data_IF_088268123100
#
_entry.id   IF_088268123100
#
_cell.length_a   1.000
_cell.length_b   1.000
_cell.length_c   1.000
_cell.angle_alpha   90.00
_cell.angle_beta   90.00
_cell.angle_gamma   90.00
#
_symmetry.space_group_name_H-M   'P 1'
#
loop_
_entity.id
_entity.type
_entity.pdbx_description
1 polymer ?
#
# COMPACT_ATOMS: atom_id res chain seq x y z
N UNK A 1 11.72 60.59 13.24
CA UNK A 1 13.00 59.61 13.31
C UNK A 1 13.13 58.18 14.48
N UNK A 2 13.87 59.37 15.59
CA UNK A 2 13.93 58.76 16.96
C UNK A 2 13.03 57.74 17.50
N UNK A 3 11.54 58.34 17.66
CA UNK A 3 10.54 58.03 18.28
C UNK A 3 9.77 56.63 17.06
N UNK A 4 9.86 56.53 16.38
CA UNK A 4 9.53 55.11 15.02
C UNK A 4 10.82 53.88 15.58
N UNK A 5 12.08 54.51 15.46
CA UNK A 5 13.07 53.60 15.71
C UNK A 5 13.10 52.91 17.60
N UNK A 6 12.70 53.55 18.49
CA UNK A 6 12.37 53.25 19.72
C UNK A 6 11.24 52.37 19.83
N UNK A 7 9.85 52.72 18.55
CA UNK A 7 8.98 51.91 18.82
C UNK A 7 9.20 50.44 18.38
N UNK A 8 9.90 50.57 17.50
CA UNK A 8 10.07 49.18 16.80
C UNK A 8 11.26 48.59 17.93
N UNK A 9 12.60 49.04 17.86
CA UNK A 9 12.94 48.28 18.80
C UNK A 9 12.47 47.68 20.54
N UNK A 10 11.42 48.76 20.92
CA UNK A 10 10.20 47.90 21.83
C UNK A 10 9.61 46.90 21.56
N UNK A 11 9.07 46.96 20.13
CA UNK A 11 7.77 45.77 19.73
C UNK A 11 8.73 44.73 18.95
N UNK A 12 9.79 44.92 18.44
CA UNK A 12 11.46 43.87 18.61
C UNK A 12 11.34 42.70 20.04
N UNK A 13 12.17 43.94 21.01
CA UNK A 13 12.37 43.20 22.13
C UNK A 13 11.08 42.29 22.71
N UNK A 14 10.32 42.93 22.87
CA UNK A 14 8.81 42.05 23.32
C UNK A 14 8.41 41.16 22.99
N UNK A 15 8.45 41.41 21.04
CA UNK A 15 8.19 40.25 20.42
C UNK A 15 8.99 38.67 20.68
N UNK A 16 10.32 38.99 20.64
CA UNK A 16 11.76 38.03 21.25
C UNK A 16 11.83 37.23 22.04
N UNK A 17 11.08 38.56 23.44
CA UNK A 17 10.72 37.54 25.37
C UNK A 17 9.68 37.04 24.82
N UNK A 18 8.56 36.94 24.44
CA UNK A 18 7.50 36.22 23.93
C UNK A 18 7.52 35.49 23.52
N UNK A 19 8.43 34.94 22.13
CA UNK A 19 8.95 34.24 21.83
C UNK A 19 10.13 33.37 22.85
N UNK A 20 10.92 33.39 23.15
CA UNK A 20 11.70 33.03 24.12
C UNK A 20 11.09 32.20 25.06
N UNK A 21 9.99 32.97 25.78
CA UNK A 21 9.54 32.66 26.84
C UNK A 21 8.47 31.53 26.36
N UNK A 22 7.85 31.43 25.76
CA UNK A 22 6.97 30.18 25.12
C UNK A 22 7.93 29.39 24.58
N UNK A 23 8.66 29.27 23.53
CA UNK A 23 10.21 28.21 23.43
C UNK A 23 10.63 27.68 24.46
N UNK A 24 10.50 28.26 25.55
CA UNK A 24 11.23 27.84 26.54
C UNK A 24 9.74 26.97 27.81
N UNK A 25 8.79 27.43 27.96
CA UNK A 25 7.81 26.82 28.33
C UNK A 25 7.73 25.14 27.33
N UNK A 26 7.68 25.44 26.31
CA UNK A 26 7.74 24.25 24.77
C UNK A 26 8.48 23.33 25.72
N UNK A 27 9.76 23.74 25.45
CA UNK A 27 10.96 22.53 26.06
C UNK A 27 10.41 22.21 27.33
N UNK A 28 10.16 22.83 28.30
CA UNK A 28 10.13 22.14 29.55
C UNK A 28 8.76 21.22 29.27
N UNK A 29 7.52 21.73 28.27
CA UNK A 29 6.52 20.92 28.44
C UNK A 29 7.15 19.67 27.61
N UNK A 30 7.46 19.25 26.53
CA UNK A 30 7.96 18.12 25.78
C UNK A 30 9.17 17.39 26.78
N UNK A 31 9.50 17.96 27.78
CA UNK A 31 10.57 17.35 28.34
C UNK A 31 9.94 16.68 29.51
N UNK A 32 8.64 16.94 29.78
CA UNK A 32 8.05 16.45 31.08
C UNK A 32 6.75 15.19 30.28
N UNK A 33 6.56 15.65 29.06
CA UNK A 33 5.88 15.04 28.21
C UNK A 33 6.05 13.12 28.30
N UNK A 34 7.61 13.66 27.53
CA UNK A 34 8.68 12.86 27.23
C UNK A 34 9.03 11.52 27.93
N UNK A 35 8.99 12.11 29.15
CA UNK A 35 9.37 11.28 30.87
C UNK A 35 7.94 10.58 31.21
N UNK A 36 6.74 10.89 31.21
CA UNK A 36 5.55 10.55 31.81
C UNK A 36 5.89 8.64 31.61
N UNK A 37 5.38 7.82 32.89
CA UNK A 37 6.02 6.54 33.08
C UNK A 37 4.83 5.29 32.31
N UNK A 38 3.79 6.00 31.71
CA UNK A 38 3.02 5.00 30.98
C UNK A 38 3.36 4.41 29.58
N UNK A 39 4.50 4.99 29.18
CA UNK A 39 4.97 4.11 28.35
C UNK A 39 6.04 2.74 28.02
N UNK A 40 4.54 1.88 27.36
CA UNK A 40 5.02 -0.05 27.29
C UNK A 40 6.18 0.12 26.34
N UNK A 41 7.16 -0.18 27.46
CA UNK A 41 8.57 -0.73 26.88
C UNK A 41 8.47 -2.10 26.02
N UNK A 42 9.22 -2.71 24.87
CA UNK A 42 9.42 -3.27 24.41
C UNK A 42 10.89 -3.76 24.88
N UNK A 43 10.79 -5.46 25.12
CA UNK A 43 11.93 -6.14 25.42
C UNK A 43 12.96 -6.45 24.74
N UNK A 44 12.94 -5.74 23.82
CA UNK A 44 14.35 -5.36 22.78
C UNK A 44 14.95 -3.60 23.45
N UNK A 45 16.19 -3.72 23.76
CA UNK A 45 16.51 -2.39 23.90
C UNK A 45 16.53 -1.78 22.43
N UNK A 46 16.85 -2.36 21.35
CA UNK A 46 16.85 -1.12 20.21
C UNK A 46 15.80 -0.73 19.81
N UNK A 47 14.38 -1.75 20.08
CA UNK A 47 13.37 -1.09 19.78
C UNK A 47 13.04 -0.01 21.31
N UNK A 48 13.57 0.07 22.09
CA UNK A 48 13.04 1.52 23.16
C UNK A 48 13.74 2.66 22.99
N UNK A 49 15.34 1.90 22.02
CA UNK A 49 16.19 3.62 21.58
C UNK A 49 15.39 4.03 20.85
N UNK A 50 14.68 3.48 19.39
CA UNK A 50 13.95 4.20 18.29
C UNK A 50 12.52 4.53 19.07
N UNK A 51 11.81 3.85 19.64
CA UNK A 51 10.63 4.73 20.77
C UNK A 51 11.26 5.89 21.23
N UNK A 52 11.78 5.94 22.27
CA UNK A 52 12.40 6.91 22.50
C UNK A 52 12.63 8.36 21.65
N UNK A 53 13.80 8.35 20.47
CA UNK A 53 13.41 9.07 19.49
C UNK A 53 12.23 9.50 19.24
N UNK A 54 11.26 8.31 18.94
CA UNK A 54 10.48 9.40 18.38
C UNK A 54 9.25 9.77 19.24
N UNK A 55 8.97 9.85 20.55
CA UNK A 55 8.82 10.26 22.06
C UNK A 55 9.27 11.78 22.13
N UNK A 56 10.74 11.48 22.29
CA UNK A 56 11.62 13.00 22.56
C UNK A 56 11.38 13.97 21.20
N UNK A 57 11.04 13.48 19.83
CA UNK A 57 10.86 14.39 18.94
C UNK A 57 9.93 14.78 18.79
N UNK A 58 8.88 14.48 19.61
CA UNK A 58 7.60 14.50 19.71
C UNK A 58 6.50 14.20 18.45
N UNK A 59 7.65 13.00 17.40
CA UNK A 59 6.33 12.82 16.37
C UNK A 59 4.73 12.20 16.84
N UNK A 60 4.48 11.97 18.28
CA UNK A 60 3.37 11.58 18.21
C UNK A 60 2.43 12.90 17.70
N UNK A 61 2.77 13.89 18.02
CA UNK A 61 1.99 14.98 17.90
C UNK A 61 1.10 15.35 16.47
N UNK A 62 1.67 14.57 15.79
CA UNK A 62 1.40 14.84 14.63
C UNK A 62 0.63 13.84 14.25
N UNK A 63 1.28 12.61 14.26
CA UNK A 63 1.60 10.98 13.94
C UNK A 63 0.11 9.90 14.62
N UNK A 64 -0.21 10.84 15.60
CA UNK A 64 -1.59 9.84 16.78
C UNK A 64 -2.10 10.67 16.76
N UNK A 65 -3.36 10.42 17.07
CA UNK A 65 -4.70 10.78 17.04
C UNK A 65 -4.72 11.40 19.00
N UNK A 66 -3.92 11.18 19.76
CA UNK A 66 -4.14 10.79 20.47
C UNK A 66 -3.12 11.52 21.72
N UNK A 67 -2.63 12.21 21.10
CA UNK A 67 -1.43 13.13 21.37
C UNK A 67 -2.21 14.28 22.53
N UNK A 68 -1.30 14.69 23.84
CA UNK A 68 -2.23 15.37 24.68
C UNK A 68 -1.49 17.23 23.89
N UNK A 69 -2.12 18.06 23.47
CA UNK A 69 -1.62 19.33 23.21
C UNK A 69 -1.42 20.18 24.20
N UNK A 70 -0.24 20.93 24.24
CA UNK A 70 -0.07 22.35 25.25
C UNK A 70 -1.19 23.33 25.23
N UNK A 71 -0.92 23.86 26.25
CA UNK A 71 -2.60 24.58 26.41
C UNK A 71 -2.62 26.07 25.42
N UNK A 72 -1.62 26.25 24.58
CA UNK A 72 -1.56 27.45 23.65
C UNK A 72 -2.20 26.72 22.34
N UNK A 73 -2.17 25.30 22.06
CA UNK A 73 -3.36 24.91 20.80
C UNK A 73 -4.67 25.36 20.65
N UNK A 74 -5.27 25.83 22.26
CA UNK A 74 -6.29 26.34 22.01
C UNK A 74 -6.54 27.60 21.55
N UNK A 75 -5.38 28.34 21.08
CA UNK A 75 -5.74 29.97 20.77
C UNK A 75 -6.35 30.21 18.91
N UNK A 76 -6.57 31.05 18.79
CA UNK A 76 -7.27 30.88 17.01
C UNK A 76 -6.59 30.64 16.55
N UNK A 77 -5.15 31.22 16.13
CA UNK A 77 -4.14 30.78 15.17
C UNK A 77 -3.41 29.62 15.30
N UNK A 78 -2.66 29.51 15.93
CA UNK A 78 -2.08 28.30 16.90
C UNK A 78 -2.96 27.67 16.33
N UNK A 79 -4.15 27.42 17.10
CA UNK A 79 -5.38 25.84 16.49
C UNK A 79 -5.32 26.00 15.51
N UNK A 80 -5.71 26.54 14.42
CA UNK A 80 -5.83 26.56 13.24
C UNK A 80 -4.33 25.74 12.52
N UNK A 81 -3.28 26.29 13.10
CA UNK A 81 -2.09 25.78 11.88
C UNK A 81 -1.57 24.86 12.85
N UNK A 82 -2.28 24.59 13.91
CA UNK A 82 -1.63 22.90 14.67
C UNK A 82 -3.01 22.02 14.23
N UNK A 83 -3.96 22.38 13.99
CA UNK A 83 -4.97 21.44 13.26
C UNK A 83 -4.89 20.60 11.98
N UNK A 84 -4.29 21.68 10.88
CA UNK A 84 -3.76 21.65 9.82
C UNK A 84 -2.30 20.82 9.52
N UNK A 85 -1.25 21.10 10.47
CA UNK A 85 -0.37 19.73 10.57
C UNK A 85 -1.12 18.51 11.27
N UNK A 86 -1.61 18.52 12.12
CA UNK A 86 -1.50 17.36 12.66
C UNK A 86 -2.80 16.70 11.51
N UNK A 87 -3.70 16.71 11.14
CA UNK A 87 -4.59 16.58 9.87
C UNK A 87 -3.88 15.88 8.57
N UNK A 88 -2.92 16.73 8.41
CA UNK A 88 -1.96 16.21 6.95
C UNK A 88 -1.02 15.29 7.77
N UNK A 89 -0.14 15.49 9.07
CA UNK A 89 0.52 14.53 9.30
C UNK A 89 -0.11 12.92 9.38
N UNK A 90 -0.90 13.40 10.16
CA UNK A 90 -1.89 12.05 10.59
C UNK A 90 -2.67 11.20 9.36
N UNK A 91 -2.71 11.87 8.30
CA UNK A 91 -3.67 11.83 6.53
C UNK A 91 -1.92 11.25 6.37
N UNK A 92 -0.94 11.26 6.44
CA UNK A 92 0.09 11.26 5.72
C UNK A 92 0.82 9.77 6.72
N UNK A 93 0.97 9.81 7.99
CA UNK A 93 1.55 8.70 8.27
C UNK A 93 0.73 8.02 9.85
N UNK A 94 0.83 7.24 9.87
CA UNK A 94 0.14 6.69 11.64
C UNK A 94 1.48 5.72 12.07
N UNK A 95 1.92 6.40 12.98
CA UNK A 95 2.89 5.78 14.15
C UNK A 95 2.17 4.60 15.30
N UNK A 96 1.34 4.95 15.28
CA UNK A 96 0.21 3.55 16.25
C UNK A 96 1.00 2.19 16.01
N UNK A 97 1.01 2.17 14.50
CA UNK A 97 1.08 0.82 13.74
C UNK A 97 2.54 0.23 14.14
N UNK A 98 3.51 1.27 13.82
CA UNK A 98 4.95 1.09 14.21
C UNK A 98 5.36 1.15 15.75
N UNK A 99 4.65 1.71 16.54
CA UNK A 99 4.99 1.91 17.69
C UNK A 99 4.44 -0.31 18.84
N UNK A 100 3.25 0.25 18.19
CA UNK A 100 3.20 -1.32 18.22
C UNK A 100 3.68 -2.43 18.10
N UNK A 101 4.00 -2.67 17.17
CA UNK A 101 5.18 -3.74 16.41
C UNK A 101 6.65 -3.73 17.26
N UNK A 102 6.83 -1.94 17.20
CA UNK A 102 8.27 -2.01 18.00
C UNK A 102 8.15 -2.82 19.38
N UNK A 103 6.82 -2.64 20.66
CA UNK A 103 6.72 -2.55 21.74
C UNK A 103 6.40 -4.31 21.44
N UNK A 104 5.91 -5.00 20.76
CA UNK A 104 5.25 -6.27 21.01
C UNK A 104 6.97 -7.61 19.96
N UNK A 105 7.50 -6.48 19.52
CA UNK A 105 8.81 -7.15 18.70
C UNK A 105 8.29 -7.91 17.47
N UNK A 106 7.57 -7.43 16.58
CA UNK A 106 7.02 -8.06 15.59
C UNK A 106 7.18 -7.17 14.39
N UNK A 107 7.49 -7.31 13.32
CA UNK A 107 7.65 -6.91 12.07
C UNK A 107 7.11 -5.61 11.54
N UNK A 108 7.65 -4.53 11.73
CA UNK A 108 6.75 -3.16 11.15
C UNK A 108 6.46 -3.12 9.74
N UNK A 109 5.67 -2.50 9.48
CA UNK A 109 4.67 -2.59 8.62
C UNK A 109 5.52 -1.90 7.17
N UNK A 110 6.11 -2.17 6.26
CA UNK A 110 6.96 -1.65 5.20
C UNK A 110 6.98 -0.53 4.66
N UNK A 111 5.61 -0.05 4.57
CA UNK A 111 5.22 1.06 3.98
C UNK A 111 5.28 1.87 5.02
N UNK A 112 5.12 2.09 6.43
CA UNK A 112 5.65 2.72 7.34
C UNK A 112 7.18 2.65 7.19
N UNK A 113 7.78 1.91 7.70
CA UNK A 113 9.33 1.71 6.86
C UNK A 113 10.06 2.93 5.92
N UNK A 114 9.50 2.43 4.84
CA UNK A 114 9.45 3.40 3.85
C UNK A 114 9.31 4.64 4.00
N UNK A 115 8.39 5.01 4.70
CA UNK A 115 7.88 6.63 5.06
C UNK A 115 8.85 7.08 5.80
N UNK A 116 9.28 6.71 6.82
CA UNK A 116 10.21 6.80 8.07
C UNK A 116 11.21 6.91 7.15
N UNK A 117 11.69 6.08 6.33
CA UNK A 117 13.24 6.17 5.91
C UNK A 117 13.65 7.49 5.22
N UNK A 118 12.46 7.44 3.93
CA UNK A 118 12.65 8.48 3.13
C UNK A 118 12.77 9.62 3.80
N UNK A 119 11.38 10.17 4.93
CA UNK A 119 11.79 11.38 5.60
C UNK A 119 13.48 11.80 6.14
N UNK A 120 13.95 11.07 6.50
CA UNK A 120 15.50 10.74 7.49
C UNK A 120 16.34 10.97 6.35
N UNK A 121 16.10 10.37 5.31
CA UNK A 121 17.65 10.37 4.04
C UNK A 121 17.23 11.71 3.86
N UNK A 122 16.13 12.51 3.57
CA UNK A 122 15.68 13.92 3.07
C UNK A 122 16.30 14.93 3.75
N UNK A 123 15.74 14.76 5.07
CA UNK A 123 15.72 15.58 6.79
C UNK A 123 14.45 16.56 5.84
N UNK A 124 13.21 15.72 5.60
CA UNK A 124 11.76 16.72 5.71
C UNK A 124 11.22 16.87 6.95
N UNK A 125 11.29 15.83 8.27
CA UNK A 125 11.20 15.83 8.81
C UNK A 125 12.15 16.27 10.06
N UNK A 126 11.38 16.61 11.80
CA UNK A 126 9.97 17.17 11.54
C UNK A 126 10.54 18.41 10.64
N UNK A 127 9.04 18.98 10.12
CA UNK A 127 9.25 20.39 9.35
C UNK A 127 9.88 21.79 10.21
N UNK A 128 9.91 22.66 9.41
CA UNK A 128 10.60 23.44 9.65
C UNK A 128 9.95 24.63 10.75
N UNK A 129 8.73 24.63 10.67
CA UNK A 129 7.88 24.74 11.34
C UNK A 129 7.35 24.54 12.93
N UNK A 130 7.83 22.97 12.92
CA UNK A 130 7.81 22.31 13.96
C UNK A 130 8.97 22.67 15.03
N UNK A 131 10.00 23.14 14.30
CA UNK A 131 11.36 22.99 14.80
C UNK A 131 11.38 24.39 15.44
N UNK A 132 10.44 25.54 14.57
CA UNK A 132 10.91 26.84 15.33
C UNK A 132 10.13 26.89 16.62
N UNK A 133 9.22 26.21 16.92
CA UNK A 133 8.55 26.38 18.45
C UNK A 133 9.90 25.58 19.19
N UNK A 134 9.42 24.20 18.38
CA UNK A 134 10.15 23.29 19.21
C UNK A 134 11.59 22.53 19.14
N UNK A 135 12.56 23.43 19.00
CA UNK A 135 13.81 23.64 18.85
C UNK A 135 14.86 22.32 19.27
N UNK A 136 14.46 22.08 20.11
CA UNK A 136 14.90 20.61 21.07
C UNK A 136 14.35 19.26 19.84
N UNK A 137 13.23 19.38 19.29
CA UNK A 137 12.48 17.81 17.93
C UNK A 137 13.23 18.26 17.06
N UNK A 138 14.39 18.39 16.84
CA UNK A 138 15.46 18.14 15.82
C UNK A 138 16.08 16.69 16.19
N UNK A 139 15.74 16.19 14.81
CA UNK A 139 16.62 14.56 14.33
C UNK A 139 18.18 15.09 14.27
N UNK A 140 18.76 14.79 15.29
CA UNK A 140 20.30 14.44 14.88
C UNK A 140 20.89 14.13 13.64
N UNK A 141 22.24 13.98 13.49
CA UNK A 141 22.82 13.02 12.51
C UNK A 141 23.34 11.54 12.93
N UNK A 142 23.52 11.55 14.60
CA UNK A 142 23.44 10.44 14.98
C UNK A 142 22.09 9.82 15.33
N UNK A 143 20.82 10.28 15.63
CA UNK A 143 19.94 9.87 15.97
C UNK A 143 19.21 9.01 14.35
N UNK A 144 19.19 10.13 13.59
CA UNK A 144 19.26 9.93 12.07
C UNK A 144 20.01 8.35 11.29
N UNK A 145 21.16 8.68 11.39
CA UNK A 145 22.05 7.16 11.55
C UNK A 145 21.18 5.71 12.23
N UNK A 146 21.63 6.19 13.60
CA UNK A 146 20.33 4.88 14.07
C UNK A 146 19.33 4.74 13.54
N UNK A 147 18.32 5.09 13.07
CA UNK A 147 17.19 5.42 12.91
C UNK A 147 17.29 4.26 11.43
N UNK A 148 17.90 5.06 10.40
CA UNK A 148 18.33 4.43 9.20
C UNK A 148 18.96 2.61 9.23
N UNK A 149 19.61 2.81 10.24
CA UNK A 149 20.73 1.50 10.56
C UNK A 149 19.33 0.45 10.95
N UNK A 150 18.81 1.05 11.94
CA UNK A 150 17.34 -0.07 12.52
C UNK A 150 16.40 -0.31 11.62
N UNK A 151 16.20 0.73 10.34
CA UNK A 151 15.39 0.54 8.88
C UNK A 151 16.04 -0.58 8.33
N UNK A 152 17.12 -0.70 8.28
CA UNK A 152 18.18 -1.54 7.04
C UNK A 152 17.97 -2.84 7.75
N UNK A 153 17.80 -3.05 9.20
CA UNK A 153 18.06 -4.41 9.57
C UNK A 153 17.01 -4.94 9.76
N UNK A 154 15.60 -4.04 10.22
CA UNK A 154 14.50 -4.67 10.03
C UNK A 154 13.44 -5.13 8.72
N UNK A 155 14.38 -4.28 7.67
CA UNK A 155 14.14 -5.16 6.27
C UNK A 155 15.00 -6.36 5.97
N UNK A 156 16.24 -6.64 6.54
CA UNK A 156 17.15 -7.54 6.06
C UNK A 156 16.28 -8.75 7.02
N UNK A 157 16.01 -8.45 8.62
CA UNK A 157 15.53 -9.83 9.36
C UNK A 157 14.44 -10.31 8.80
N UNK A 158 13.36 -9.26 8.49
CA UNK A 158 11.47 -9.73 7.80
C UNK A 158 11.41 -9.86 6.87
N UNK A 159 12.22 -9.19 5.98
CA UNK A 159 11.45 -8.91 4.49
C UNK A 159 12.43 -9.17 3.36
N UNK A 160 13.60 -9.21 3.45
CA UNK A 160 14.37 -9.26 2.53
C UNK A 160 14.25 -10.93 2.25
N UNK A 161 13.98 -11.36 0.60
CA UNK A 161 13.95 -12.94 0.27
C UNK A 161 15.44 -13.42 -0.06
N UNK A 162 15.78 -14.70 0.45
CA UNK A 162 16.41 -15.06 0.41
C UNK A 162 17.41 -15.29 -0.86
N UNK A 163 16.75 -15.16 -2.29
CA UNK A 163 17.28 -15.15 -3.54
C UNK A 163 17.65 -13.47 -3.84
N UNK A 164 17.78 -12.38 -3.48
CA UNK A 164 17.82 -11.53 -3.44
C UNK A 164 19.32 -11.04 -3.02
N UNK A 165 20.28 -9.77 -3.98
CA UNK A 165 21.71 -9.99 -4.00
C UNK A 165 22.02 -9.07 -2.53
N UNK A 166 23.14 -9.47 -1.93
CA UNK A 166 23.25 -8.60 -0.58
C UNK A 166 23.39 -7.26 -0.58
N UNK A 167 23.74 -6.70 -2.06
CA UNK A 167 24.00 -5.50 -2.11
C UNK A 167 22.27 -4.83 -2.19
N UNK A 168 21.65 -5.49 -2.55
CA UNK A 168 19.91 -4.84 -2.93
C UNK A 168 19.08 -5.25 -1.31
N UNK A 169 19.64 -6.05 -0.40
CA UNK A 169 18.68 -6.18 1.07
C UNK A 169 18.18 -5.14 1.05
N UNK A 170 18.23 -3.97 1.30
CA UNK A 170 17.52 -2.98 2.13
C UNK A 170 16.81 -2.22 0.82
N UNK A 171 16.69 -2.91 -0.20
CA UNK A 171 15.97 -2.05 -1.04
C UNK A 171 14.37 -2.12 -0.61
N UNK A 172 13.71 -1.20 -0.81
CA UNK A 172 12.36 -1.03 -0.36
C UNK A 172 11.03 -1.64 -1.32
N UNK A 173 12.00 -2.60 -1.98
CA UNK A 173 11.12 -3.77 -2.98
C UNK A 173 11.83 -5.11 -2.83
N UNK A 174 10.93 -6.15 -3.11
CA UNK A 174 12.11 -7.72 -3.36
C UNK A 174 11.42 -8.30 -4.35
N UNK A 175 12.04 -9.39 -4.71
CA UNK A 175 11.87 -9.88 -5.85
C UNK A 175 10.18 -10.76 -6.11
N UNK A 176 10.21 -10.93 -6.80
CA UNK A 176 8.68 -12.06 -6.94
C UNK A 176 9.71 -13.38 -6.93
N UNK A 177 8.83 -14.42 -5.71
CA UNK A 177 9.48 -15.74 -5.41
C UNK A 177 9.11 -16.21 -6.53
N UNK A 178 10.60 -17.62 -7.09
CA UNK A 178 9.52 -18.15 -7.83
C UNK A 178 9.05 -19.37 -8.51
N UNK A 179 8.26 -19.57 -6.74
CA UNK A 179 7.66 -20.59 -6.61
C UNK A 179 6.72 -20.22 -5.23
N UNK A 180 5.78 -20.47 -4.61
CA UNK A 180 4.94 -20.63 -3.44
C UNK A 180 4.54 -22.40 -3.40
N UNK A 181 4.69 -22.63 -2.48
CA UNK A 181 4.14 -24.19 -1.86
C UNK A 181 2.66 -24.28 -2.22
N UNK A 182 2.30 -24.98 -2.78
CA UNK A 182 0.74 -25.61 -3.54
C UNK A 182 0.10 -26.91 -3.16
N UNK A 183 -1.05 -27.27 -2.90
CA UNK A 183 -1.41 -28.70 -3.02
C UNK A 183 -1.77 -29.02 -4.75
N UNK A 184 -0.68 -29.41 -5.09
CA UNK A 184 -1.22 -29.48 -6.91
C UNK A 184 -2.29 -29.91 -6.94
N UNK A 185 -3.34 -31.05 -6.16
CA UNK A 185 -4.75 -31.62 -6.44
C UNK A 185 -5.75 -30.36 -6.19
N UNK A 186 -5.97 -29.09 -5.14
CA UNK A 186 -6.10 -28.75 -5.25
C UNK A 186 -6.30 -27.54 -6.33
N UNK A 187 -4.92 -27.07 -6.78
CA UNK A 187 -4.48 -26.24 -7.79
C UNK A 187 -5.76 -27.01 -9.45
N UNK A 188 -5.36 -28.08 -9.53
CA UNK A 188 -5.60 -28.80 -10.45
C UNK A 188 -7.34 -28.78 -10.63
N UNK A 189 -8.22 -28.59 -9.09
CA UNK A 189 -9.73 -28.32 -9.18
C UNK A 189 -10.43 -26.82 -9.55
N UNK A 190 -9.07 -25.99 -8.80
CA UNK A 190 -9.34 -24.46 -8.68
C UNK A 190 -8.74 -23.74 -10.05
N UNK A 191 -8.18 -24.65 -11.16
CA UNK A 191 -7.97 -24.22 -12.25
C UNK A 191 -9.37 -24.46 -13.52
N UNK A 192 -9.79 -25.90 -12.73
CA UNK A 192 -11.06 -26.09 -13.93
C UNK A 192 -12.50 -24.84 -13.22
N UNK A 193 -12.16 -24.58 -12.00
CA UNK A 193 -13.77 -23.60 -11.67
C UNK A 193 -13.06 -22.01 -12.04
N UNK A 194 -12.02 -21.75 -12.01
CA UNK A 194 -11.29 -20.51 -12.83
C UNK A 194 -11.74 -20.19 -13.93
N UNK A 195 -11.74 -21.05 -14.80
CA UNK A 195 -12.67 -21.38 -16.07
C UNK A 195 -13.94 -21.63 -16.33
N UNK A 196 -14.81 -22.50 -15.49
CA UNK A 196 -15.94 -23.19 -15.32
C UNK A 196 -17.02 -21.67 -14.92
N UNK A 197 -17.60 -21.48 -16.52
CA UNK A 197 -18.70 -20.46 -16.47
C UNK A 197 -20.18 -20.86 -15.90
N UNK A 198 -20.70 -22.04 -15.27
CA UNK A 198 -21.27 -22.88 -14.72
C UNK A 198 -21.22 -21.73 -13.20
N UNK A 199 -20.05 -21.57 -12.82
CA UNK A 199 -20.21 -20.50 -11.75
C UNK A 199 -21.24 -19.10 -11.77
N UNK A 200 -21.54 -18.77 -12.63
CA UNK A 200 -22.54 -17.47 -13.15
C UNK A 200 -24.13 -18.26 -13.32
N UNK A 201 -24.87 -17.36 -13.40
CA UNK A 201 -26.40 -17.38 -13.08
C UNK A 201 -26.77 -18.37 -13.64
N UNK A 202 -26.42 -17.69 -15.05
CA UNK A 202 -26.71 -17.98 -17.12
C UNK A 202 -25.64 -18.94 -17.22
N UNK A 203 -24.61 -19.11 -16.47
CA UNK A 203 -23.22 -20.14 -16.86
C UNK A 203 -23.21 -19.30 -18.43
N UNK A 204 -22.75 -18.21 -18.44
CA UNK A 204 -21.81 -17.87 -19.41
C UNK A 204 -20.49 -16.71 -18.81
N UNK A 205 -20.19 -16.52 -17.70
CA UNK A 205 -18.79 -15.82 -17.08
C UNK A 205 -18.28 -16.87 -16.14
N UNK A 206 -17.36 -16.57 -16.12
CA UNK A 206 -16.33 -17.37 -14.93
C UNK A 206 -14.98 -16.07 -15.00
N UNK A 207 -14.38 -16.99 -13.92
CA UNK A 207 -13.15 -15.87 -13.07
C UNK A 207 -12.29 -15.30 -14.46
N UNK A 208 -12.11 -15.91 -15.34
CA UNK A 208 -11.17 -15.89 -17.11
C UNK A 208 -11.55 -14.82 -17.67
N UNK A 209 -12.94 -14.58 -17.36
CA UNK A 209 -13.40 -13.55 -18.61
C UNK A 209 -13.11 -12.28 -17.93
N UNK A 210 -12.93 -12.27 -16.87
CA UNK A 210 -12.66 -10.54 -16.22
C UNK A 210 -11.18 -10.44 -15.65
N UNK A 211 -10.68 -11.67 -15.85
CA UNK A 211 -9.26 -11.84 -15.35
C UNK A 211 -8.36 -12.84 -16.82
N UNK A 212 -8.34 -12.31 -17.78
CA UNK A 212 -7.40 -13.19 -18.44
C UNK A 212 -5.72 -13.51 -18.43
N UNK A 213 -6.09 -14.43 -18.34
CA UNK A 213 -4.62 -14.78 -17.63
C UNK A 213 -3.39 -14.80 -19.19
N UNK A 214 -3.78 -14.32 -20.21
CA UNK A 214 -3.05 -14.05 -21.64
C UNK A 214 -3.04 -12.46 -21.92
N UNK A 215 -4.03 -11.55 -21.25
CA UNK A 215 -3.96 -10.46 -21.49
C UNK A 215 -3.74 -9.58 -19.63
N UNK A 216 -2.59 -10.31 -18.90
CA UNK A 216 -2.14 -9.31 -17.56
C UNK A 216 -3.22 -10.02 -16.48
N UNK A 217 -4.01 -10.79 -16.61
CA UNK A 217 -4.82 -10.89 -15.37
C UNK A 217 -6.04 -10.23 -15.11
N UNK A 218 -6.13 -9.58 -15.97
CA UNK A 218 -7.33 -8.25 -16.09
C UNK A 218 -8.58 -8.88 -17.40
N UNK A 219 -9.18 -7.43 -17.70
CA UNK A 219 -10.12 -7.83 -18.84
C UNK A 219 -10.01 -5.93 -20.33
N UNK A 220 -8.91 -5.45 -19.54
CA UNK A 220 -8.86 -4.05 -20.63
C UNK A 220 -9.91 -3.25 -20.26
N UNK A 221 -10.96 -3.21 -19.57
CA UNK A 221 -12.17 -2.74 -19.60
C UNK A 221 -12.24 -1.02 -18.52
N UNK A 222 -12.25 -0.24 -19.24
CA UNK A 222 -12.41 1.16 -17.79
C UNK A 222 -13.57 0.04 -16.60
N UNK A 223 -14.28 -0.67 -16.61
CA UNK A 223 -15.09 -0.83 -15.49
C UNK A 223 -15.69 -2.40 -16.13
N UNK A 224 -15.41 -3.62 -15.82
CA UNK A 224 -15.81 -4.71 -15.84
C UNK A 224 -17.65 -4.81 -16.48
N UNK A 225 -17.63 -6.30 -17.29
CA UNK A 225 -19.28 -6.74 -17.58
C UNK A 225 -19.35 -7.98 -17.02
N UNK A 226 -20.25 -8.09 -16.52
CA UNK A 226 -21.31 -9.13 -15.92
C UNK A 226 -22.41 -9.45 -17.04
N UNK A 227 -22.70 -10.72 -16.02
CA UNK A 227 -24.05 -11.19 -16.84
C UNK A 227 -25.53 -10.39 -17.01
N UNK A 228 -25.80 -10.69 -18.43
CA UNK A 228 -26.76 -9.85 -18.65
C UNK A 228 -26.37 -8.40 -19.57
N UNK A 229 -25.24 -8.40 -19.73
CA UNK A 229 -24.58 -6.49 -19.26
C UNK A 229 -24.49 -5.99 -18.82
N UNK A 230 -24.32 -6.67 -17.86
CA UNK A 230 -23.68 -5.17 -16.28
C UNK A 230 -22.70 -4.72 -16.25
N UNK A 231 -22.90 -3.54 -16.36
CA UNK A 231 -21.35 -2.67 -15.67
C UNK A 231 -20.96 -2.50 -14.46
N UNK A 232 -19.86 -2.98 -13.72
CA UNK A 232 -19.59 -2.59 -13.08
C UNK A 232 -19.17 -1.00 -12.42
N UNK A 233 -18.81 -0.88 -11.12
CA UNK A 233 -17.84 0.58 -11.06
C UNK A 233 -16.89 0.31 -10.63
N UNK A 234 -16.28 -0.46 -10.96
CA UNK A 234 -14.50 -0.44 -10.65
C UNK A 234 -13.51 -1.29 -11.81
N UNK A 235 -12.67 -0.96 -12.12
CA UNK A 235 -11.67 -1.88 -12.93
C UNK A 235 -11.58 -3.11 -12.40
N UNK A 236 -11.22 -4.15 -12.79
CA UNK A 236 -10.67 -5.03 -12.58
C UNK A 236 -9.47 -5.08 -12.45
N UNK A 237 -8.63 -5.52 -11.05
CA UNK A 237 -6.77 -5.36 -10.89
C UNK A 237 -7.02 -6.85 -11.49
N UNK A 238 -5.43 -6.55 -11.22
CA UNK A 238 -4.96 -7.97 -11.86
C UNK A 238 -5.15 -9.58 -11.24
N UNK A 239 -5.42 -10.59 -11.02
CA UNK A 239 -5.29 -11.51 -10.71
C UNK A 239 -3.53 -12.15 -9.95
N UNK A 240 -2.61 -11.94 -11.06
CA UNK A 240 -1.40 -12.21 -11.34
C UNK A 240 -0.50 -11.39 -9.75
N UNK A 241 -0.14 -12.17 -9.21
CA UNK A 241 0.52 -12.08 -7.85
C UNK A 241 -0.35 -11.67 -6.45
N UNK A 242 -1.69 -11.27 -6.53
CA UNK A 242 -2.63 -11.26 -5.66
C UNK A 242 -2.40 -11.69 -4.17
N UNK A 243 -2.00 -13.04 -4.54
CA UNK A 243 -1.69 -13.50 -3.17
C UNK A 243 -0.40 -12.81 -1.81
N UNK A 244 0.28 -11.69 -2.78
CA UNK A 244 1.08 -11.04 -1.92
C UNK A 244 0.01 -10.32 -0.89
N UNK A 245 -1.05 -9.80 -1.41
CA UNK A 245 -1.69 -8.58 -1.16
C UNK A 245 -2.02 -8.76 0.41
N UNK A 246 -1.81 -7.76 1.28
CA UNK A 246 -2.42 -7.90 3.00
C UNK A 246 -4.07 -8.08 2.77
N UNK A 247 -4.67 -7.39 2.05
CA UNK A 247 -6.52 -8.18 1.54
C UNK A 247 -6.39 -7.66 0.08
N UNK A 248 -7.84 -8.27 0.25
CA UNK A 248 -8.02 -8.11 -1.86
C UNK A 248 -9.33 -6.91 -2.13
N UNK A 249 -9.76 -7.20 -2.76
CA UNK A 249 -10.04 -5.70 -3.49
C UNK A 249 -9.50 -4.01 -3.34
N UNK A 250 -10.41 -3.56 -3.71
CA UNK A 250 -9.50 -1.92 -3.69
C UNK A 250 -9.85 -1.51 -2.34
N UNK A 251 -10.85 -2.33 -1.91
CA UNK A 251 -11.02 -1.64 -0.63
C UNK A 251 -10.66 -2.34 0.84
N UNK A 252 -9.94 -3.66 0.66
CA UNK A 252 -9.84 -4.52 1.47
C UNK A 252 -10.96 -5.01 1.98
N UNK A 253 -11.82 -5.27 1.38
CA UNK A 253 -13.07 -5.89 2.23
C UNK A 253 -13.54 -7.26 2.49
N UNK A 254 -11.84 -8.32 1.40
CA UNK A 254 -11.68 -9.83 1.67
C UNK A 254 -10.53 -9.92 2.52
N UNK A 255 -10.39 -10.76 3.27
CA UNK A 255 -9.10 -10.57 4.05
C UNK A 255 -8.61 -11.87 3.40
N UNK A 256 -8.59 -12.65 2.35
CA UNK A 256 -8.04 -13.52 2.04
C UNK A 256 -8.49 -13.66 0.02
N UNK A 257 -8.00 -14.53 -0.73
CA UNK A 257 -8.33 -15.26 -2.13
C UNK A 257 -9.15 -15.88 -1.67
N UNK A 258 -9.90 -16.58 -0.93
CA UNK A 258 -10.71 -17.71 -0.69
C UNK A 258 -11.62 -16.43 -0.24
N UNK A 259 -11.79 -15.72 0.74
CA UNK A 259 -12.60 -15.01 0.78
C UNK A 259 -12.93 -13.60 -0.40
N UNK A 260 -12.39 -13.91 -0.80
CA UNK A 260 -12.28 -12.69 -2.13
C UNK A 260 -13.24 -13.36 -3.56
N UNK A 261 -12.91 -14.90 -3.92
CA UNK A 261 -13.45 -15.67 -4.14
C UNK A 261 -15.15 -16.01 -4.12
N UNK A 262 -15.30 -15.90 -2.91
CA UNK A 262 -17.16 -16.00 -2.45
C UNK A 262 -17.40 -14.87 -3.13
N UNK A 263 -17.24 -13.59 -3.33
CA UNK A 263 -18.16 -12.56 -3.40
C UNK A 263 -18.54 -12.18 -5.07
N UNK A 264 -17.58 -12.65 -6.22
CA UNK A 264 -17.88 -12.21 -7.31
C UNK A 264 -19.12 -13.48 -7.75
N UNK A 265 -19.01 -14.83 -7.69
CA UNK A 265 -20.38 -15.70 -7.87
C UNK A 265 -21.82 -15.16 -7.80
N UNK A 266 -21.55 -14.88 -6.46
CA UNK A 266 -23.04 -13.70 -5.84
C UNK A 266 -23.47 -12.62 -6.35
N UNK A 267 -22.52 -11.95 -7.02
CA UNK A 267 -22.44 -10.30 -6.91
C UNK A 267 -23.41 -10.17 -8.22
N UNK A 268 -24.68 -9.52 -8.13
CA UNK A 268 -26.02 -9.55 -9.23
C UNK A 268 -25.11 -9.00 -10.45
N UNK A 269 -24.26 -8.08 -10.16
CA UNK A 269 -23.52 -7.18 -11.33
C UNK A 269 -22.53 -7.73 -12.31
N UNK A 270 -21.94 -8.63 -11.42
CA UNK A 270 -20.49 -9.80 -12.20
C UNK A 270 -21.43 -11.51 -12.42
N UNK A 271 -20.99 -12.45 -12.12
CA UNK A 271 -21.76 -13.67 -11.90
C UNK A 271 -22.97 -13.69 -11.92
N UNK A 272 -23.56 -13.19 -10.79
CA UNK A 272 -25.69 -13.29 -10.69
C UNK A 272 -26.03 -14.63 -10.34
N UNK A 273 -24.60 -15.73 -9.78
CA UNK A 273 -25.46 -16.85 -9.13
C UNK A 273 -26.36 -16.55 -7.74
N UNK A 274 -27.84 -16.99 -7.39
CA UNK A 274 -28.65 -16.42 -6.66
C UNK A 274 -27.84 -17.39 -5.19
N UNK A 275 -27.31 -18.50 -5.14
CA UNK A 275 -26.98 -18.67 -4.04
C UNK A 275 -25.67 -20.07 -4.20
N UNK A 276 -25.01 -20.44 -3.90
CA UNK A 276 -23.99 -21.60 -3.91
C UNK A 276 -24.64 -22.73 -3.66
N UNK A 277 -25.98 -22.89 -3.59
CA UNK A 277 -26.70 -24.11 -4.19
C UNK A 277 -27.10 -24.31 -5.49
N UNK A 278 -27.44 -22.99 -6.21
CA UNK A 278 -27.49 -23.08 -8.04
C UNK A 278 -26.38 -23.49 -8.47
N UNK A 279 -25.47 -22.81 -8.00
CA UNK A 279 -23.88 -22.95 -8.68
C UNK A 279 -23.61 -24.36 -7.99
N UNK A 280 -23.49 -25.17 -7.33
CA UNK A 280 -23.35 -26.92 -6.72
C UNK A 280 -24.28 -27.49 -8.02
N UNK A 281 -25.86 -27.40 -8.07
CA UNK A 281 -26.76 -27.54 -8.55
C UNK A 281 -25.98 -27.93 -10.10
N UNK A 282 -25.55 -27.08 -10.91
CA UNK A 282 -25.04 -27.04 -12.25
C UNK A 282 -23.44 -27.67 -12.06
N UNK A 283 -22.44 -27.57 -11.21
CA UNK A 283 -21.48 -28.71 -11.28
C UNK A 283 -21.69 -30.36 -10.65
N UNK A 284 -22.77 -30.16 -10.44
CA UNK A 284 -23.44 -31.48 -9.63
C UNK A 284 -23.53 -32.58 -10.90
N UNK A 285 -24.03 -31.91 -11.90
CA UNK A 285 -24.12 -32.74 -13.73
C UNK A 285 -22.64 -33.07 -13.78
N UNK A 286 -21.85 -32.90 -13.49
CA UNK A 286 -20.63 -33.18 -14.24
C UNK A 286 -19.80 -34.37 -13.62
N UNK A 287 -20.30 -35.63 -13.55
CA UNK A 287 -20.09 -36.76 -13.06
C UNK A 287 -18.22 -37.18 -12.65
N UNK A 288 -17.46 -36.63 -13.43
CA UNK A 288 -16.47 -36.33 -13.55
C UNK A 288 -15.59 -35.30 -12.68
N UNK A 289 -15.95 -34.02 -12.37
CA UNK A 289 -15.62 -33.19 -11.58
C UNK A 289 -16.04 -33.38 -10.57
N UNK A 290 -17.58 -33.96 -10.20
CA UNK A 290 -17.80 -34.54 -9.03
C UNK A 290 -17.10 -35.36 -8.54
N UNK A 291 -16.63 -36.65 -8.92
CA UNK A 291 -15.46 -37.24 -8.74
C UNK A 291 -14.14 -37.41 -8.01
N UNK A 292 -13.95 -36.48 -8.88
CA UNK A 292 -12.30 -35.91 -8.66
C UNK A 292 -12.76 -34.52 -7.43
N UNK A 293 -13.53 -33.98 -7.46
CA UNK A 293 -13.75 -32.93 -6.46
C UNK A 293 -13.69 -33.91 -5.12
N UNK A 294 -14.15 -34.81 -4.88
CA UNK A 294 -14.47 -35.75 -3.48
C UNK A 294 -13.60 -36.10 -3.36
N UNK A 295 -12.78 -36.58 -4.14
CA UNK A 295 -11.08 -37.19 -3.55
C UNK A 295 -10.39 -36.10 -3.10
N UNK A 296 -10.04 -35.17 -3.82
CA UNK A 296 -9.82 -33.83 -2.77
C UNK A 296 -10.55 -33.42 -1.74
N UNK A 297 -11.81 -32.98 -1.46
CA UNK A 297 -12.65 -32.89 -0.86
C UNK A 297 -13.69 -33.52 -0.25
N UNK A 298 -13.49 -34.75 0.63
CA UNK A 298 -14.45 -36.04 0.95
C UNK A 298 -16.19 -35.14 1.16
N UNK A 299 -16.18 -34.25 1.43
CA UNK A 299 -17.86 -33.42 2.00
C UNK A 299 -18.47 -33.32 0.67
N UNK A 300 -17.30 -33.10 -0.41
CA UNK A 300 -17.92 -32.86 -1.64
C UNK A 300 -18.14 -31.13 -1.75
N UNK A 301 -18.51 -31.26 -2.67
CA UNK A 301 -18.38 -29.14 -3.24
C UNK A 301 -19.49 -28.34 -2.13
N UNK A 302 -18.86 -27.66 -1.40
CA UNK A 302 -19.46 -26.26 -0.55
C UNK A 302 -18.59 -24.98 -1.31
N UNK A 303 -19.74 -23.96 -0.59
CA UNK A 303 -18.96 -22.99 -1.38
C UNK A 303 -17.38 -22.66 -0.74
N UNK A 304 -17.35 -22.60 0.61
CA UNK A 304 -15.83 -23.10 1.43
C UNK A 304 -14.86 -23.61 0.27
N UNK A 305 -15.37 -24.85 -0.14
CA UNK A 305 -14.28 -26.11 -0.63
C UNK A 305 -13.81 -25.32 -2.09
N UNK A 306 -15.06 -24.99 -2.63
CA UNK A 306 -14.73 -24.58 -3.92
C UNK A 306 -13.78 -22.92 -4.11
N UNK A 307 -14.28 -22.43 -3.37
CA UNK A 307 -13.34 -21.08 -3.32
C UNK A 307 -12.21 -21.41 -2.74
N UNK A 308 -11.43 -22.32 -1.84
CA UNK A 308 -10.63 -22.77 -1.08
C UNK A 308 -9.53 -23.22 -2.36
N UNK A 309 -10.30 -24.05 -3.81
CA UNK A 309 -9.92 -24.70 -4.47
C UNK A 309 -9.43 -23.76 -5.11
N UNK A 310 -10.12 -22.63 -5.35
CA UNK A 310 -10.07 -21.36 -6.22
C UNK A 310 -8.94 -20.63 -6.20
N UNK A 311 -8.53 -20.38 -4.71
CA UNK A 311 -7.92 -19.83 -4.28
C UNK A 311 -6.48 -20.73 -4.31
N UNK A 312 -6.10 -21.65 -3.75
CA UNK A 312 -4.83 -22.51 -3.98
C UNK A 312 -4.22 -22.41 -5.42
N UNK A 313 -5.17 -22.63 -6.73
CA UNK A 313 -4.99 -22.12 -7.86
C UNK A 313 -4.47 -20.80 -8.00
N UNK A 314 -4.74 -19.53 -7.62
CA UNK A 314 -4.48 -17.88 -7.24
C UNK A 314 -2.84 -17.96 -6.76
N UNK A 315 -2.88 -18.63 -6.11
CA UNK A 315 -1.33 -18.69 -5.82
C UNK A 315 -0.34 -18.84 -6.87
N UNK A 316 -0.92 -20.12 -7.29
CA UNK A 316 0.02 -20.34 -8.69
C UNK A 316 0.38 -18.94 -9.51
N UNK A 317 -0.37 -17.72 -9.40
CA UNK A 317 -0.54 -16.93 -10.58
C UNK A 317 0.48 -15.80 -10.20
N UNK A 318 1.78 -16.42 -9.85
CA UNK A 318 2.95 -15.54 -9.98
C UNK A 318 3.55 -14.86 -11.07
N UNK A 319 4.10 -13.98 -10.72
CA UNK A 319 4.80 -13.51 -12.48
C UNK A 319 6.57 -12.96 -11.99
N UNK A 320 7.52 -14.49 -11.60
CA UNK A 320 8.97 -14.13 -11.13
C UNK A 320 9.55 -13.71 -12.74
N UNK A 321 11.28 -13.57 -12.39
CA UNK A 321 12.14 -12.73 -13.65
C UNK A 321 11.76 -11.62 -14.31
N UNK A 322 10.87 -11.01 -13.88
CA UNK A 322 10.66 -9.65 -14.63
C UNK A 322 12.08 -8.87 -14.71
N UNK A 323 13.12 -7.46 -15.32
CA UNK A 323 13.57 -7.23 -15.15
C UNK A 323 14.49 -6.30 -14.67
N UNK A 324 13.43 -6.14 -13.60
CA UNK A 324 13.93 -5.71 -12.33
C UNK A 324 13.71 -6.61 -11.33
N UNK A 325 13.41 -7.79 -11.17
CA UNK A 325 13.68 -9.15 -10.35
C UNK A 325 14.75 -9.67 -10.43
N UNK A 326 15.30 -9.95 -11.51
CA UNK A 326 16.59 -9.54 -11.84
C UNK A 326 17.62 -9.08 -11.30
N UNK A 327 17.43 -7.62 -11.90
CA UNK A 327 18.27 -7.26 -11.33
C UNK A 327 18.63 -7.03 -9.73
N UNK A 328 17.19 -6.96 -9.04
CA UNK A 328 17.12 -7.33 -7.50
C UNK A 328 18.14 -8.25 -7.05
N UNK A 329 18.58 -9.49 -8.10
CA UNK A 329 19.04 -10.49 -7.94
C UNK A 329 20.20 -10.60 -7.96
N UNK A 330 21.33 -9.78 -8.41
CA UNK A 330 22.40 -9.12 -8.83
C UNK A 330 22.70 -9.21 -10.18
N UNK A 331 21.62 -9.01 -11.42
CA UNK A 331 22.37 -8.68 -12.44
C UNK A 331 22.23 -7.77 -13.11
N UNK A 332 22.73 -7.15 -12.95
CA UNK A 332 23.22 -5.62 -12.86
C UNK A 332 23.08 -4.82 -14.35
N UNK A 333 23.23 -5.86 -15.80
CA UNK A 333 22.59 -5.81 -17.00
C UNK A 333 21.39 -5.48 -17.22
N UNK A 334 20.54 -6.05 -16.29
CA UNK A 334 18.85 -6.74 -16.52
C UNK A 334 18.17 -5.42 -16.84
N UNK A 335 18.64 -3.78 -16.00
CA UNK A 335 17.88 -2.69 -16.14
C UNK A 335 19.02 -1.54 -17.68
N UNK A 336 18.30 -1.33 -18.33
CA UNK A 336 18.57 -0.01 -18.89
C UNK A 336 19.27 0.97 -17.87
N UNK A 337 20.52 1.99 -18.54
CA UNK A 337 20.21 2.91 -17.70
C UNK A 337 19.08 3.62 -17.27
N UNK A 338 18.43 4.00 -18.31
CA UNK A 338 16.97 4.52 -18.30
C UNK A 338 15.59 3.72 -17.34
N UNK A 339 15.80 2.71 -17.28
CA UNK A 339 15.36 2.21 -16.45
C UNK A 339 15.98 2.11 -14.95
N UNK A 340 17.25 2.37 -14.24
CA UNK A 340 17.66 2.79 -13.12
C UNK A 340 17.56 4.18 -12.95
N UNK A 341 17.52 5.05 -13.59
CA UNK A 341 17.73 6.08 -13.65
C UNK A 341 16.24 6.91 -13.46
N UNK A 342 14.86 5.95 -13.86
CA UNK A 342 13.18 5.67 -13.39
C UNK A 342 13.13 5.19 -12.17
N UNK A 343 13.92 4.21 -11.50
CA UNK A 343 13.64 3.62 -10.10
C UNK A 343 14.56 4.53 -9.31
N UNK A 344 15.45 5.29 -10.00
CA UNK A 344 16.13 6.78 -8.56
C UNK A 344 14.95 7.47 -8.31
N UNK A 345 14.30 8.09 -9.05
CA UNK A 345 13.19 8.99 -9.54
C UNK A 345 12.03 8.62 -9.22
N UNK A 346 11.94 7.67 -8.80
CA UNK A 346 10.65 6.82 -8.50
C UNK A 346 10.83 6.91 -7.00
N UNK A 347 11.77 6.70 -6.34
CA UNK A 347 12.31 6.71 -5.18
C UNK A 347 12.25 7.89 -3.90
N UNK A 348 13.23 8.85 -5.05
CA UNK A 348 13.26 10.56 -4.73
C UNK A 348 11.72 11.37 -4.93
N UNK A 349 10.34 10.66 -5.94
CA UNK A 349 9.52 11.24 -5.86
C UNK A 349 8.41 10.60 -4.91
N UNK A 350 8.97 9.44 -4.07
CA UNK A 350 8.44 9.37 -2.79
C UNK A 350 7.25 7.76 -3.19
N UNK A 351 7.48 7.31 -4.41
CA UNK A 351 6.81 6.21 -5.06
C UNK A 351 6.34 5.54 -4.08
N UNK A 352 8.09 4.66 -3.83
CA UNK A 352 8.31 3.47 -2.76
C UNK A 352 7.90 3.78 -1.68
N UNK A 353 7.48 4.57 -1.29
CA UNK A 353 7.18 4.77 0.16
C UNK A 353 5.74 4.38 0.42
N UNK A 354 5.06 3.89 -0.90
CA UNK A 354 3.31 3.39 -0.62
C UNK A 354 3.66 2.19 -1.81
N UNK A 355 4.41 2.12 -2.29
CA UNK A 355 4.66 1.20 -3.52
C UNK A 355 5.80 0.70 -3.35
N UNK A 356 6.05 -0.04 -2.23
CA UNK A 356 7.18 -1.07 -1.78
C UNK A 356 6.72 -2.72 -1.62
N UNK A 357 7.54 -3.65 -1.03
CA UNK A 357 7.39 -5.13 -1.05
C UNK A 357 7.80 -5.84 -2.02
N UNK A 358 7.43 -7.08 -2.08
CA UNK A 358 7.29 -7.81 -2.88
C UNK A 358 6.57 -7.70 -4.85
N UNK A 359 5.19 -7.20 -4.45
CA UNK A 359 4.25 -6.34 -5.47
C UNK A 359 4.19 -5.42 -5.90
N UNK A 360 5.45 -4.38 -5.14
CA UNK A 360 5.47 -2.54 -5.11
C UNK A 360 4.22 -2.04 -5.11
N UNK A 361 3.66 -2.61 -3.65
CA UNK A 361 2.10 -1.98 -3.74
C UNK A 361 1.11 -3.25 -2.73
N UNK A 362 0.16 -3.29 -2.43
CA UNK A 362 -0.66 -4.20 -1.65
C UNK A 362 -0.44 -3.91 -0.55
N UNK A 363 0.35 -3.63 0.34
CA UNK A 363 0.63 -3.67 1.86
C UNK A 363 -0.39 -2.36 2.59
N UNK A 364 -0.59 -1.26 1.59
CA UNK A 364 -1.40 -0.52 2.88
C UNK A 364 -2.34 0.15 1.71
N UNK A 365 -3.45 1.01 2.79
CA UNK A 365 -4.47 2.30 2.17
C UNK A 365 -3.80 3.15 2.06
N UNK A 366 -3.71 4.02 1.32
CA UNK A 366 -3.51 5.19 1.24
C UNK A 366 -4.32 6.52 0.51
N UNK A 367 -4.68 7.54 1.15
CA UNK A 367 -5.55 8.40 0.42
C UNK A 367 -5.25 8.84 -1.03
N UNK A 368 -6.54 8.30 -1.99
CA UNK A 368 -5.91 9.15 -3.58
C UNK A 368 -6.29 10.77 -3.19
N UNK A 369 -5.01 11.72 -2.84
CA UNK A 369 -4.96 13.20 -3.04
C UNK A 369 -4.71 13.50 -1.82
N UNK A 370 -2.99 12.67 -1.19
CA UNK A 370 -2.24 13.17 -0.34
C UNK A 370 -1.89 14.65 -0.29
N UNK A 371 -1.63 15.10 -1.17
CA UNK A 371 -1.64 16.23 -1.14
C UNK A 371 -2.64 17.53 -1.93
N UNK A 372 -2.94 16.95 -3.26
CA UNK A 372 -4.04 18.01 -3.85
C UNK A 372 -4.74 17.24 -3.29
N UNK A 373 -6.06 17.68 -3.74
CA UNK A 373 -7.94 17.19 -3.75
C UNK A 373 -7.89 16.27 -5.00
N UNK A 374 -8.03 14.75 -4.85
CA UNK A 374 -7.94 14.09 -6.32
C UNK A 374 -8.97 14.55 -7.16
N UNK A 375 -9.52 15.02 -8.44
CA UNK A 375 -10.39 14.91 -9.39
C UNK A 375 -11.28 14.27 -9.61
N UNK A 376 -11.88 13.60 -8.89
CA UNK A 376 -13.15 12.14 -9.04
C UNK A 376 -14.04 12.43 -9.45
N UNK A 377 -14.28 14.15 -10.01
CA UNK A 377 -15.76 14.28 -10.36
C UNK A 377 -16.69 14.04 -9.48
N UNK A 378 -17.55 13.44 -9.79
CA UNK A 378 -18.85 13.07 -8.70
C UNK A 378 -18.75 11.42 -7.80
N UNK A 379 -18.58 11.91 -6.38
CA UNK A 379 -17.77 10.58 -5.65
C UNK A 379 -18.94 9.88 -5.67
N UNK A 380 -18.11 8.68 -5.58
CA UNK A 380 -19.45 7.20 -5.79
C UNK A 380 -18.83 6.46 -4.58
N UNK A 381 -19.58 5.75 -4.67
CA UNK A 381 -20.06 4.66 -3.84
C UNK A 381 -18.27 4.02 -3.54
N UNK A 382 -17.67 3.30 -4.84
CA UNK A 382 -16.20 3.14 -5.55
C UNK A 382 -15.33 3.89 -4.88
N UNK A 383 -15.39 5.50 -4.58
CA UNK A 383 -14.46 6.19 -4.25
C UNK A 383 -13.63 5.95 -2.62
N UNK A 384 -15.06 5.95 -2.15
CA UNK A 384 -15.37 6.13 -0.55
C UNK A 384 -14.16 4.90 -0.48
N UNK A 385 -14.01 4.17 -0.33
CA UNK A 385 -12.94 3.19 -0.33
C UNK A 385 -12.73 2.31 0.91
N UNK A 386 -12.09 1.87 1.60
CA UNK A 386 -11.49 1.44 2.73
C UNK A 386 -12.96 1.84 3.63
N UNK A 387 -13.28 3.11 3.60
CA UNK A 387 -14.38 3.80 5.03
C UNK A 387 -15.61 2.96 4.94
N UNK A 388 -15.79 2.11 3.72
CA UNK A 388 -16.96 0.95 3.04
C UNK A 388 -16.55 -0.20 4.39
N UNK A 389 -15.78 -0.11 4.51
CA UNK A 389 -15.02 -1.57 5.63
C UNK A 389 -15.48 -1.19 7.00
N UNK A 390 -14.05 0.38 7.21
CA UNK A 390 -13.75 0.09 8.74
C UNK A 390 -14.87 1.04 8.95
N UNK A 391 -16.04 1.74 8.23
CA UNK A 391 -16.80 2.95 8.41
C UNK A 391 -15.83 4.43 9.21
N UNK A 392 -14.52 4.00 9.54
CA UNK A 392 -13.71 5.48 10.10
C UNK A 392 -13.30 6.03 9.13
N UNK A 393 -13.83 7.39 9.70
CA UNK A 393 -13.53 8.83 9.00
C UNK A 393 -11.88 8.81 7.89
N UNK A 394 -10.53 8.88 8.68
CA UNK A 394 -9.80 8.61 8.31
C UNK A 394 -9.65 8.01 7.21
N UNK A 395 -10.46 6.45 7.15
CA UNK A 395 -10.04 5.58 6.05
C UNK A 395 -11.16 6.36 4.39
N UNK A 396 -12.01 7.18 4.40
CA UNK A 396 -12.58 7.88 3.69
C UNK A 396 -11.29 8.61 2.30
N UNK A 397 -11.89 7.84 1.07
CA UNK A 397 -11.28 7.72 -0.04
C UNK A 397 -9.55 7.41 -0.18
N UNK A 398 -9.47 6.23 1.06
CA UNK A 398 -8.26 5.08 1.04
C UNK A 398 -8.40 4.00 0.63
N UNK A 399 -7.98 3.42 -0.92
CA UNK A 399 -7.53 2.56 -1.65
C UNK A 399 -6.82 2.08 -1.48
N UNK A 400 -6.81 0.35 -1.22
CA UNK A 400 -5.48 -0.54 -1.44
C UNK A 400 -4.52 0.35 -2.41
N UNK A 401 -3.37 0.60 -2.23
CA UNK A 401 -2.12 0.83 -3.22
C UNK A 401 -1.93 -0.50 -4.08
N UNK A 402 -2.60 -0.40 -5.33
CA UNK A 402 -2.41 -1.05 -6.44
C UNK A 402 -0.69 -1.68 -6.21
N UNK A 403 -0.82 -2.91 -6.43
CA UNK A 403 0.89 -3.41 -7.28
C UNK A 403 1.06 -2.93 -8.29
N UNK A 404 2.17 -2.79 -8.69
CA UNK A 404 2.79 -2.30 -9.72
C UNK A 404 3.43 -3.45 -10.75
N UNK A 405 3.62 -4.60 -10.24
CA UNK A 405 4.41 -5.79 -11.33
C UNK A 405 3.17 -5.97 -12.62
N UNK A 406 3.58 -5.79 -13.61
CA UNK A 406 2.96 -6.32 -14.60
C UNK A 406 2.07 -4.86 -14.77
N UNK A 407 2.05 -3.82 -14.45
CA UNK A 407 1.51 -2.45 -14.43
C UNK A 407 1.20 -2.28 -16.36
N UNK A 408 2.31 -1.82 -16.54
CA UNK A 408 2.21 -2.19 -18.39
C UNK A 408 1.44 -2.85 -19.40
N UNK A 409 0.75 -4.05 -18.59
CA UNK A 409 -0.26 -5.04 -19.15
C UNK A 409 -2.00 -4.55 -18.97
N UNK A 410 -1.64 -3.65 -17.97
CA UNK A 410 -3.12 -3.95 -17.31
C UNK A 410 -3.59 -2.26 -17.06
N UNK A 411 -3.52 -1.81 -18.62
CA UNK A 411 -4.62 -0.68 -18.54
C UNK A 411 -5.72 -0.85 -18.67
N UNK A 412 -6.99 -0.08 -18.15
CA UNK A 412 -6.67 1.02 -17.94
C UNK A 412 -6.41 1.58 -16.71
N UNK A 413 -6.11 2.51 -15.80
CA UNK A 413 -5.70 3.05 -15.06
C UNK A 413 -6.71 3.39 -13.45
N UNK A 414 -5.96 3.18 -12.21
CA UNK A 414 -7.37 3.84 -11.24
C UNK A 414 -8.02 2.85 -10.69
N UNK A 415 -8.68 2.76 -9.71
CA UNK A 415 -10.17 1.74 -9.73
C UNK A 415 -11.00 1.98 -10.45
N UNK A 416 -11.08 3.11 -10.78
CA UNK A 416 -12.65 3.54 -11.77
C UNK A 416 -12.11 3.05 -13.52
N UNK A 417 -10.85 3.10 -13.45
CA UNK A 417 -10.32 2.71 -15.09
C UNK A 417 -10.02 4.21 -15.72
N UNK A 418 -10.32 5.31 -15.08
CA UNK A 418 -10.58 6.45 -16.12
C UNK A 418 -9.85 6.93 -16.57
N UNK A 419 -8.53 6.38 -16.47
CA UNK A 419 -6.78 6.84 -17.07
C UNK A 419 -6.06 5.94 -17.89
N UNK A 420 -6.11 6.18 -19.36
CA UNK A 420 -6.23 5.30 -20.61
C UNK A 420 -4.66 5.28 -20.34
N UNK A 421 -3.24 5.90 -20.14
CA UNK A 421 -1.67 6.00 -20.19
C UNK A 421 -1.14 5.73 -19.12
N UNK A 422 -0.14 4.77 -19.24
CA UNK A 422 0.75 5.05 -17.65
C UNK A 422 1.52 6.27 -17.60
N UNK A 423 2.16 6.80 -18.63
CA UNK A 423 2.10 8.30 -18.41
C UNK A 423 1.52 9.31 -18.00
N UNK A 424 -0.23 9.04 -18.26
CA UNK A 424 -0.83 9.78 -17.58
C UNK A 424 -1.21 9.51 -16.01
N UNK A 425 -1.37 8.14 -15.84
CA UNK A 425 -0.96 7.48 -14.25
C UNK A 425 0.09 8.35 -13.27
N UNK A 426 1.00 7.99 -13.96
CA UNK A 426 2.15 8.72 -13.12
C UNK A 426 2.08 10.03 -12.99
N UNK A 427 1.90 10.64 -14.01
CA UNK A 427 1.71 12.25 -13.73
C UNK A 427 0.55 12.97 -12.66
N UNK A 428 -0.18 12.04 -12.69
CA UNK A 428 -1.81 12.34 -11.55
C UNK A 428 -0.91 11.81 -10.37
N UNK A 429 -0.53 10.60 -10.10
CA UNK A 429 0.05 10.68 -8.76
C UNK A 429 1.22 11.15 -8.10
N UNK A 430 1.96 12.05 -9.39
CA UNK A 430 3.04 13.08 -8.71
C UNK A 430 2.15 14.08 -8.59
N UNK A 431 1.45 14.47 -9.35
CA UNK A 431 0.57 15.88 -9.15
C UNK A 431 -0.02 15.71 -7.40
N UNK A 432 -0.89 14.76 -7.47
CA UNK A 432 -2.01 14.18 -6.30
C UNK A 432 -1.25 13.99 -5.19
N UNK A 433 -0.21 13.01 -4.95
CA UNK A 433 0.15 12.52 -3.79
C UNK A 433 1.47 12.80 -3.78
N UNK A 434 2.32 13.40 -4.45
CA UNK A 434 3.89 13.66 -3.76
C UNK A 434 2.98 15.48 -4.41
N UNK A 435 2.68 16.06 -4.70
CA UNK A 435 2.61 17.56 -4.84
C UNK A 435 3.54 18.35 -6.09
N UNK A 436 4.10 17.57 -6.95
CA UNK A 436 5.03 17.89 -7.70
C UNK A 436 4.72 17.51 -8.99
N UNK A 437 5.22 18.73 -10.14
CA UNK A 437 5.14 18.35 -11.78
C UNK A 437 6.53 17.75 -12.01
N UNK A 438 6.67 16.83 -12.91
CA UNK A 438 7.84 16.53 -13.70
C UNK A 438 8.29 16.42 -15.04
N UNK A 439 9.34 17.45 -15.56
CA UNK A 439 9.99 17.47 -17.06
C UNK A 439 8.95 15.82 -17.88
N UNK A 440 9.17 15.79 -18.95
CA UNK A 440 8.86 14.76 -19.92
C UNK A 440 9.42 13.37 -19.75
N UNK A 441 10.89 14.10 -19.97
CA UNK A 441 11.80 12.56 -20.03
C UNK A 441 11.65 12.20 -18.89
N UNK A 442 11.88 12.82 -17.75
CA UNK A 442 11.71 11.75 -16.04
C UNK A 442 10.26 11.27 -15.73
N UNK A 443 9.81 11.93 -16.07
CA UNK A 443 7.85 10.66 -16.33
C UNK A 443 8.43 9.42 -17.49
N UNK A 444 8.79 9.89 -18.48
CA UNK A 444 9.60 8.76 -19.59
C UNK A 444 10.36 8.11 -18.85
N UNK A 445 11.38 8.25 -17.89
CA UNK A 445 11.83 7.08 -17.27
C UNK A 445 11.96 6.14 -16.23
N UNK A 446 10.89 6.89 -15.90
CA UNK A 446 9.92 6.28 -14.45
C UNK A 446 8.65 5.55 -15.26
N UNK A 447 8.01 5.66 -16.34
CA UNK A 447 7.31 4.81 -17.18
C UNK A 447 8.37 3.24 -17.61
N UNK A 448 9.58 3.61 -17.98
CA UNK A 448 10.17 2.80 -18.12
C UNK A 448 10.78 1.75 -17.72
N UNK A 449 10.91 2.11 -16.41
CA UNK A 449 11.57 1.67 -14.96
C UNK A 449 9.84 0.58 -14.84
N UNK A 450 8.93 1.29 -14.95
CA UNK A 450 6.85 0.30 -14.80
C UNK A 450 6.99 -0.74 -15.83
N UNK A 451 7.59 -0.59 -17.10
CA UNK A 451 7.86 -1.45 -17.92
C UNK A 451 8.70 -2.74 -17.55
N UNK A 452 9.53 -2.50 -16.94
CA UNK A 452 10.84 -3.38 -16.11
C UNK A 452 10.18 -4.12 -15.23
N UNK A 453 8.48 -4.01 -14.81
CA UNK A 453 8.00 -4.86 -14.01
C UNK A 453 7.58 -5.79 -14.66
N UNK A 454 7.68 -5.76 -15.36
CA UNK A 454 6.62 -7.23 -16.33
C UNK A 454 7.26 -8.38 -16.12
N UNK A 455 6.74 -9.70 -15.81
CA UNK A 455 7.23 -10.32 -15.15
C UNK A 455 6.59 -11.69 -15.98
N UNK A 456 7.35 -12.70 -15.69
CA UNK A 456 6.97 -14.11 -16.64
C UNK A 456 5.96 -14.70 -15.81
N UNK A 457 4.45 -14.84 -16.91
CA UNK A 457 3.80 -16.41 -16.20
C UNK A 457 3.91 -17.19 -17.02
N UNK A 458 3.73 -18.62 -16.11
CA UNK A 458 4.44 -20.01 -16.88
C UNK A 458 3.33 -20.40 -16.41
N UNK A 459 2.03 -20.66 -17.56
CA UNK A 459 0.87 -20.98 -17.47
C UNK A 459 1.07 -22.54 -16.97
N UNK A 460 0.29 -22.90 -15.96
CA UNK A 460 -0.24 -23.83 -15.38
C UNK A 460 -0.82 -24.95 -16.56
N UNK A 461 0.17 -26.69 -15.96
CA UNK A 461 -0.37 -27.17 -16.83
C UNK A 461 -0.91 -28.25 -16.07
N UNK A 462 -2.72 -28.51 -16.40
CA UNK A 462 -3.21 -29.63 -14.99
C UNK A 462 -2.46 -31.01 -15.44
N UNK A 463 -2.68 -31.47 -14.14
CA UNK A 463 -2.44 -33.20 -14.72
C UNK A 463 -3.20 -34.21 -15.04
N UNK A 464 -4.29 -33.75 -15.35
CA UNK A 464 -5.16 -34.69 -16.44
C UNK A 464 -5.17 -34.13 -17.55
N UNK A 465 -4.58 -33.17 -18.07
CA UNK A 465 -3.77 -32.55 -19.44
C UNK A 465 -2.68 -33.12 -19.96
N UNK A 466 -2.01 -34.45 -19.44
CA UNK A 466 -0.97 -34.95 -19.25
C UNK A 466 -1.26 -36.98 -19.76
#
# INVERSE_FOLDING_TARGET
MKKITLYATTVITVGLLCYLGLSGYVWYYDKQRSKKSDVQASVVGENNKILGYFREKGCDYCHTPSAELPFYSSFPVAKQLMDYDIQLGYKSFNLEAVRAALIADTPVPQSELNKIEWVMQHQTMPPTRYVALHWAGGVSDKERTDILNWIADQRERNYASADTDAAHRNEPVQPIPRNIPVDAKKVDLGFRLYHDERLSGDSTISCAHCHALNAGGVDGRKTSIGVGGAVGPINAPTVFNSVFNIEQFWDGRAATLQAQAGGPPLNPIEMASKSWDEIISKLDKDPVLKKDFQAVYPQGFTGENITDAIAEFEKTLITPDSAFDKWLRGDENALTAQQKHGYQLFKENKCATCHGGIILGGRSFEPLGLKRDFNFGEITAADIGRMNVTKEVRDKLRQKVPGLRNVALTAPYFHRGDVPTLDGAVKLMLRYQVGTDLPQNDIDDIVAFLESLTGVYTPYQPEYAQ
#
